data_IF_325175282853
#
_entry.id   IF_325175282853
#
_cell.length_a   1.000
_cell.length_b   1.000
_cell.length_c   1.000
_cell.angle_alpha   90.00
_cell.angle_beta   90.00
_cell.angle_gamma   90.00
#
_symmetry.space_group_name_H-M   'P 1'
#
loop_
_entity.id
_entity.type
_entity.pdbx_description
1 polymer ?
#
# COMPACT_ATOMS: atom_id res chain seq x y z
N UNK A 1 11.85 22.92 -40.86
CA UNK A 1 9.94 22.56 -41.43
C UNK A 1 10.61 21.03 -41.08
N UNK A 2 11.26 20.31 -42.27
CA UNK A 2 11.75 19.12 -41.91
C UNK A 2 12.09 18.43 -40.49
N UNK A 3 12.97 18.99 -39.73
CA UNK A 3 13.26 19.18 -38.36
C UNK A 3 12.30 19.05 -37.55
N UNK A 4 10.76 20.18 -38.17
CA UNK A 4 10.11 19.76 -37.39
C UNK A 4 9.24 18.81 -36.82
N UNK A 5 9.00 18.32 -38.07
CA UNK A 5 7.91 17.08 -38.24
C UNK A 5 8.48 16.13 -37.94
N UNK A 6 9.51 15.65 -38.19
CA UNK A 6 10.55 14.64 -37.87
C UNK A 6 11.00 14.48 -35.91
N UNK A 7 10.62 15.59 -35.09
CA UNK A 7 10.67 15.77 -34.02
C UNK A 7 9.02 15.23 -33.87
N UNK A 8 8.40 15.78 -33.87
CA UNK A 8 6.82 15.72 -33.87
C UNK A 8 6.12 14.32 -33.86
N UNK A 9 6.92 13.62 -34.90
CA UNK A 9 6.81 11.97 -35.52
C UNK A 9 7.50 11.04 -34.18
N UNK A 10 8.48 11.67 -33.81
CA UNK A 10 9.57 10.77 -32.94
C UNK A 10 8.88 10.98 -31.45
N UNK A 11 8.55 12.21 -31.19
CA UNK A 11 7.78 12.23 -30.16
C UNK A 11 6.33 11.69 -29.63
N UNK A 12 5.60 11.48 -31.07
CA UNK A 12 4.11 10.94 -31.25
C UNK A 12 4.69 9.12 -30.91
N UNK A 13 5.89 8.73 -31.44
CA UNK A 13 5.95 7.06 -31.09
C UNK A 13 6.30 6.68 -29.71
N UNK A 14 7.53 7.72 -29.09
CA UNK A 14 8.33 7.69 -27.63
C UNK A 14 6.54 7.82 -26.80
N UNK A 15 5.71 8.79 -27.28
CA UNK A 15 4.46 8.64 -25.89
C UNK A 15 3.91 7.35 -26.09
N UNK A 16 3.30 7.00 -27.13
CA UNK A 16 3.13 5.65 -27.74
C UNK A 16 3.70 4.33 -27.20
N UNK A 17 4.83 4.35 -27.02
CA UNK A 17 5.77 3.22 -26.37
C UNK A 17 5.50 3.35 -24.92
N UNK A 18 5.80 4.99 -24.30
CA UNK A 18 5.71 5.10 -23.00
C UNK A 18 4.59 4.71 -22.41
N UNK A 19 3.19 4.76 -23.30
CA UNK A 19 1.94 4.46 -22.93
C UNK A 19 1.60 2.91 -23.02
N UNK A 20 1.87 1.77 -23.62
CA UNK A 20 1.96 0.46 -23.95
C UNK A 20 2.31 -0.05 -22.69
N UNK A 21 4.48 0.88 -22.48
CA UNK A 21 5.12 0.00 -21.29
C UNK A 21 4.19 0.38 -20.05
N UNK A 22 3.60 1.29 -19.62
CA UNK A 22 2.90 2.11 -18.34
C UNK A 22 1.51 1.14 -18.53
N UNK A 23 0.74 0.64 -19.98
CA UNK A 23 -0.26 0.01 -19.86
C UNK A 23 -0.13 -1.46 -18.80
N UNK A 24 0.84 -2.39 -19.68
CA UNK A 24 1.66 -3.41 -19.45
C UNK A 24 1.98 -3.24 -18.05
N UNK A 25 2.97 -2.64 -17.46
CA UNK A 25 2.97 -2.38 -15.78
C UNK A 25 1.72 -2.40 -14.96
N UNK A 26 0.83 -1.36 -15.63
CA UNK A 26 -0.10 -1.19 -14.89
C UNK A 26 -1.26 -2.50 -14.88
N UNK A 27 -1.67 -3.24 -15.74
CA UNK A 27 -1.70 -4.51 -16.25
C UNK A 27 -1.66 -5.24 -15.12
N UNK A 28 0.17 -5.31 -14.97
CA UNK A 28 0.91 -6.12 -14.05
C UNK A 28 0.72 -6.15 -12.72
N UNK A 29 0.53 -4.65 -12.49
CA UNK A 29 0.50 -4.23 -10.88
C UNK A 29 -0.96 -4.25 -10.64
N UNK A 30 -2.42 -3.91 -11.26
CA UNK A 30 -3.61 -4.29 -11.16
C UNK A 30 -4.38 -5.36 -10.79
N UNK A 31 -4.18 -6.16 -10.98
CA UNK A 31 -4.46 -7.63 -10.11
C UNK A 31 -5.69 -8.00 -11.63
N UNK A 32 -5.33 -7.95 -12.79
CA UNK A 32 -5.99 -9.05 -13.45
C UNK A 32 -5.30 -10.28 -13.68
N UNK A 33 -5.87 -10.91 -12.71
CA UNK A 33 -5.21 -12.36 -12.89
C UNK A 33 -5.11 -13.14 -14.00
N UNK A 34 -5.60 -12.89 -15.35
CA UNK A 34 -5.78 -13.82 -16.06
C UNK A 34 -4.47 -12.98 -17.46
N UNK A 35 -4.08 -12.58 -17.44
CA UNK A 35 -3.17 -11.78 -18.57
C UNK A 35 -1.89 -12.93 -19.05
N UNK A 36 -1.10 -12.67 -17.35
CA UNK A 36 0.73 -13.02 -17.92
C UNK A 36 1.19 -13.74 -16.22
N UNK A 37 2.12 -14.13 -16.87
CA UNK A 37 2.22 -15.41 -15.84
C UNK A 37 3.60 -14.33 -15.03
N UNK A 38 3.96 -13.74 -15.33
CA UNK A 38 5.26 -12.73 -14.89
C UNK A 38 4.67 -11.58 -13.55
N UNK A 39 3.61 -11.18 -14.13
CA UNK A 39 2.64 -10.64 -12.76
C UNK A 39 2.20 -11.36 -11.40
N UNK A 40 1.85 -12.38 -11.95
CA UNK A 40 1.80 -13.50 -10.71
C UNK A 40 2.89 -13.88 -10.00
N UNK A 41 4.04 -13.85 -10.49
CA UNK A 41 5.29 -13.65 -10.45
C UNK A 41 5.98 -12.65 -9.59
N UNK A 42 5.82 -11.37 -10.07
CA UNK A 42 6.25 -10.32 -9.03
C UNK A 42 5.10 -10.18 -7.92
N UNK A 43 3.69 -10.72 -8.01
CA UNK A 43 2.64 -10.49 -7.43
C UNK A 43 3.45 -11.48 -5.33
N UNK A 44 3.66 -12.76 -6.11
CA UNK A 44 4.19 -13.65 -5.22
C UNK A 44 5.73 -13.27 -4.40
N UNK A 45 6.48 -12.63 -5.23
CA UNK A 45 7.85 -11.81 -4.70
C UNK A 45 7.90 -10.93 -3.85
N UNK A 46 6.97 -9.94 -4.18
CA UNK A 46 6.06 -9.08 -3.33
C UNK A 46 5.55 -9.70 -2.06
N UNK A 47 4.93 -10.69 -1.41
CA UNK A 47 4.26 -11.25 -0.84
C UNK A 47 5.53 -11.99 0.15
N UNK A 48 6.51 -12.73 -0.65
CA UNK A 48 7.18 -13.38 0.01
C UNK A 48 8.43 -12.30 0.48
N UNK A 49 8.85 -10.98 0.04
CA UNK A 49 9.24 -10.15 0.72
C UNK A 49 9.06 -9.40 1.78
N UNK A 50 7.89 -9.40 1.78
CA UNK A 50 6.67 -8.50 2.99
C UNK A 50 7.21 -9.54 3.93
N UNK A 51 6.60 -11.02 3.80
CA UNK A 51 6.67 -11.72 4.65
C UNK A 51 7.94 -11.92 6.02
N UNK A 52 9.08 -12.35 4.77
CA UNK A 52 10.25 -12.13 5.39
C UNK A 52 10.51 -10.94 5.71
N UNK A 53 10.46 -9.65 5.51
CA UNK A 53 10.45 -8.63 6.01
C UNK A 53 9.96 -8.42 7.75
N UNK A 54 8.97 -8.70 7.69
CA UNK A 54 8.26 -9.30 8.65
C UNK A 54 8.50 -9.69 9.81
N UNK A 55 9.08 -11.45 9.14
CA UNK A 55 9.85 -11.90 9.92
C UNK A 55 11.29 -11.27 10.53
N UNK A 56 12.17 -10.86 9.84
CA UNK A 56 13.31 -10.11 10.21
C UNK A 56 12.87 -9.12 11.56
N UNK A 57 11.86 -8.66 11.36
CA UNK A 57 11.41 -7.38 12.31
C UNK A 57 11.20 -7.89 14.05
N UNK A 58 10.63 -9.23 13.73
CA UNK A 58 9.92 -10.11 14.38
C UNK A 58 11.18 -10.61 15.19
N UNK A 59 12.26 -10.93 14.83
CA UNK A 59 13.68 -11.39 15.38
C UNK A 59 14.36 -10.06 15.81
N UNK A 60 13.88 -8.83 15.43
CA UNK A 60 14.45 -7.96 15.82
C UNK A 60 14.12 -7.15 17.12
N UNK A 61 13.06 -7.75 17.61
CA UNK A 61 11.75 -7.54 18.36
C UNK A 61 13.14 -7.96 19.77
N UNK A 62 13.51 -9.21 19.51
CA UNK A 62 13.89 -10.29 20.68
C UNK A 62 15.06 -9.50 20.92
N UNK A 63 16.14 -9.15 21.76
CA UNK A 63 17.34 -8.32 22.33
C UNK A 63 18.54 -8.94 21.91
N UNK A 64 18.42 -10.21 22.87
CA UNK A 64 19.08 -11.27 22.54
C UNK A 64 19.84 -11.07 20.91
N UNK A 65 19.11 -11.75 20.35
CA UNK A 65 18.87 -12.08 18.75
C UNK A 65 19.61 -11.28 17.94
N UNK A 66 19.11 -9.74 18.03
CA UNK A 66 19.41 -8.61 17.42
C UNK A 66 20.51 -7.85 17.78
N UNK A 67 20.91 -8.13 18.80
CA UNK A 67 22.91 -7.89 19.37
C UNK A 67 23.49 -8.29 18.09
N UNK A 68 23.42 -9.87 18.32
CA UNK A 68 24.14 -10.99 17.45
C UNK A 68 24.59 -10.56 15.77
N UNK A 69 22.79 -10.29 15.20
CA UNK A 69 22.64 -10.25 13.60
C UNK A 69 22.58 -8.19 13.14
N UNK A 70 22.09 -7.87 14.01
CA UNK A 70 22.07 -6.49 13.73
C UNK A 70 22.41 -5.80 12.33
N UNK A 71 23.59 -6.43 11.77
CA UNK A 71 24.02 -5.52 10.73
C UNK A 71 23.35 -6.21 9.40
N UNK A 72 23.17 -7.74 9.38
CA UNK A 72 22.63 -8.18 8.54
C UNK A 72 21.02 -8.32 8.45
N UNK A 73 19.68 -8.10 9.88
CA UNK A 73 18.94 -7.72 9.78
C UNK A 73 18.96 -6.40 9.58
N UNK A 74 19.71 -5.27 9.56
CA UNK A 74 19.55 -3.98 9.02
C UNK A 74 19.89 -3.65 7.86
N UNK A 75 20.65 -4.47 7.15
CA UNK A 75 21.27 -4.27 5.64
C UNK A 75 19.82 -4.84 4.93
N UNK A 76 19.15 -6.12 5.64
CA UNK A 76 17.89 -6.82 4.78
C UNK A 76 16.74 -5.84 4.43
N UNK A 77 16.59 -4.75 5.42
CA UNK A 77 15.32 -3.68 6.16
C UNK A 77 15.31 -2.87 5.00
N UNK A 78 17.00 -2.37 5.19
CA UNK A 78 17.41 -1.33 3.87
C UNK A 78 17.16 -1.66 2.73
N UNK A 79 17.48 -3.02 2.58
CA UNK A 79 17.75 -3.28 0.71
C UNK A 79 16.11 -3.49 0.30
N UNK A 80 15.16 -4.66 1.50
CA UNK A 80 13.53 -4.17 1.11
C UNK A 80 13.00 -3.24 1.22
N UNK A 81 13.21 -2.17 2.08
CA UNK A 81 12.69 -0.72 2.19
C UNK A 81 12.90 -0.59 0.77
N UNK A 82 14.16 -0.39 -0.28
CA UNK A 82 13.98 0.15 -1.26
C UNK A 82 13.70 -0.65 -2.34
N UNK A 83 13.19 -1.82 -2.49
CA UNK A 83 12.40 -2.60 -3.06
C UNK A 83 11.08 -2.18 -3.31
N UNK A 84 10.62 -1.71 -2.28
CA UNK A 84 9.26 -1.40 -2.01
C UNK A 84 9.27 -0.05 -2.16
N UNK A 85 10.08 0.91 -1.87
CA UNK A 85 10.21 2.59 -2.72
C UNK A 85 9.91 2.19 -4.19
N UNK A 86 10.82 1.35 -4.76
CA UNK A 86 10.72 1.29 -6.26
C UNK A 86 9.28 0.95 -6.46
N UNK A 87 8.90 0.17 -5.86
CA UNK A 87 7.38 -1.08 -6.20
C UNK A 87 6.35 0.34 -6.21
N UNK A 88 7.00 1.45 -5.04
CA UNK A 88 5.54 2.16 -5.18
C UNK A 88 5.53 3.06 -5.98
N UNK A 89 7.02 3.76 -6.22
CA UNK A 89 7.28 4.42 -7.81
C UNK A 89 6.71 4.23 -9.12
N UNK A 90 6.89 2.78 -8.98
CA UNK A 90 6.11 2.24 -10.23
C UNK A 90 4.88 2.40 -10.01
N UNK A 91 4.24 2.25 -9.28
CA UNK A 91 2.98 2.33 -9.14
C UNK A 91 2.36 3.89 -9.18
N UNK A 92 3.02 4.62 -9.22
CA UNK A 92 2.52 6.37 -8.67
C UNK A 92 2.53 6.79 -10.43
N UNK A 93 3.52 6.28 -11.17
CA UNK A 93 3.95 6.36 -12.48
C UNK A 93 2.89 5.74 -13.42
N UNK A 94 2.54 4.28 -13.28
CA UNK A 94 1.77 3.49 -13.48
C UNK A 94 0.54 4.45 -14.02
N UNK A 95 -0.08 4.57 -12.77
CA UNK A 95 -1.57 4.98 -12.30
C UNK A 95 -1.78 6.45 -12.99
N UNK A 96 -1.19 6.65 -13.88
CA UNK A 96 -1.56 7.85 -14.78
C UNK A 96 -2.31 7.85 -16.05
N UNK A 97 -2.38 6.02 -16.33
CA UNK A 97 -3.04 5.29 -17.57
C UNK A 97 -4.80 5.24 -17.36
N UNK A 98 -5.37 5.03 -15.62
CA UNK A 98 -6.32 5.34 -15.49
C UNK A 98 -7.08 6.51 -15.95
N UNK A 99 -8.40 6.94 -16.95
CA UNK A 99 -9.04 8.36 -17.50
C UNK A 99 -9.97 8.78 -15.84
N UNK A 100 -9.81 7.83 -15.09
CA UNK A 100 -9.60 8.81 -13.52
C UNK A 100 -8.72 9.31 -12.92
N UNK A 101 -7.48 9.24 -13.49
CA UNK A 101 -6.08 10.13 -12.57
C UNK A 101 -5.75 10.66 -13.73
N UNK A 102 -6.17 10.88 -15.06
CA UNK A 102 -5.28 11.68 -16.09
C UNK A 102 -5.06 12.76 -16.36
N UNK A 103 -5.35 13.40 -14.82
CA UNK A 103 -4.50 14.69 -14.32
C UNK A 103 -3.07 14.85 -14.18
N UNK A 104 -2.15 15.42 -14.92
CA UNK A 104 -0.39 14.93 -14.54
C UNK A 104 -0.29 14.77 -13.12
N UNK A 105 -0.48 15.79 -12.08
CA UNK A 105 -0.66 16.26 -10.94
C UNK A 105 -1.45 15.84 -9.95
N UNK A 106 -2.90 16.32 -10.37
CA UNK A 106 -3.96 15.88 -9.20
C UNK A 106 -4.74 14.49 -9.23
N UNK A 107 -4.14 13.92 -10.47
CA UNK A 107 -4.57 12.44 -10.76
C UNK A 107 -3.63 11.77 -9.83
N UNK A 108 -2.39 12.08 -10.05
CA UNK A 108 -0.93 11.13 -8.86
C UNK A 108 -1.72 11.38 -7.49
N UNK A 109 -1.66 12.77 -7.05
CA UNK A 109 -2.36 13.53 -5.86
C UNK A 109 -3.64 12.15 -5.12
N UNK A 110 -4.39 12.37 -5.77
CA UNK A 110 -5.39 11.51 -5.61
C UNK A 110 -5.56 10.33 -5.69
N UNK A 111 -4.29 9.36 -6.00
CA UNK A 111 -4.25 8.22 -5.65
C UNK A 111 -3.10 7.95 -4.50
N UNK A 112 -2.20 8.91 -4.76
CA UNK A 112 -1.27 8.64 -3.01
C UNK A 112 -2.18 8.90 -1.59
N UNK A 113 -3.59 9.53 -2.03
CA UNK A 113 -4.65 9.64 -0.91
C UNK A 113 -5.27 8.92 -0.95
N UNK A 114 -5.12 7.44 -1.78
CA UNK A 114 -5.77 6.58 -1.26
C UNK A 114 -5.41 6.09 -0.18
N UNK A 115 -5.77 5.27 1.08
CA UNK A 115 -5.64 4.26 1.60
C UNK A 115 -4.44 3.52 1.66
N UNK A 116 -4.79 3.15 0.65
CA UNK A 116 -3.30 1.69 0.25
C UNK A 116 -2.03 2.43 0.06
N UNK A 117 -2.33 3.34 -0.23
CA UNK A 117 -0.85 4.22 -0.87
C UNK A 117 -0.51 4.93 0.28
N UNK A 118 -1.20 5.40 1.34
CA UNK A 118 -1.00 5.80 2.50
C UNK A 118 0.05 5.04 2.93
N UNK A 119 -0.54 4.17 3.26
CA UNK A 119 -0.12 2.64 3.94
C UNK A 119 1.48 2.30 3.27
N UNK A 120 1.71 2.58 2.25
CA UNK A 120 2.70 2.36 1.69
C UNK A 120 3.63 3.34 1.84
N UNK A 121 3.00 4.93 2.44
CA UNK A 121 3.81 5.91 2.48
C UNK A 121 4.25 5.63 3.88
N UNK A 122 3.46 5.68 4.76
CA UNK A 122 3.90 5.51 6.25
C UNK A 122 4.83 4.18 6.24
N UNK A 123 4.71 3.26 5.48
CA UNK A 123 6.08 2.11 5.84
C UNK A 123 7.18 2.62 5.46
N UNK A 124 7.64 3.25 4.78
CA UNK A 124 8.72 4.14 4.48
C UNK A 124 9.41 4.79 5.52
N UNK A 125 8.90 5.69 6.16
CA UNK A 125 8.82 7.01 7.15
C UNK A 125 9.61 6.70 7.87
N UNK A 126 9.91 5.36 8.63
CA UNK A 126 11.00 5.04 10.06
C UNK A 126 12.27 5.33 9.34
N UNK A 127 12.95 5.33 8.19
CA UNK A 127 14.04 5.29 7.57
C UNK A 127 14.24 6.95 7.60
N UNK A 128 12.95 8.04 6.99
CA UNK A 128 13.71 8.88 6.70
C UNK A 128 13.88 9.86 8.18
N UNK A 129 12.50 9.02 9.23
CA UNK A 129 13.40 9.52 10.88
C UNK A 129 14.17 9.50 11.54
N UNK A 130 14.70 8.59 11.00
CA UNK A 130 16.55 7.99 11.69
C UNK A 130 17.58 8.70 11.10
N UNK A 131 17.40 10.01 10.73
CA UNK A 131 18.32 10.81 9.94
C UNK A 131 18.26 12.14 11.14
N UNK A 132 17.04 12.27 11.80
CA UNK A 132 16.98 13.55 12.81
C UNK A 132 17.36 12.93 14.37
N UNK A 133 18.72 13.85 14.84
CA UNK A 133 18.96 13.17 16.25
C UNK A 133 18.23 13.49 17.12
N UNK A 134 16.80 14.43 17.04
CA UNK A 134 17.06 15.40 18.38
C UNK A 134 16.02 14.84 19.46
N UNK A 135 15.10 13.78 18.66
CA UNK A 135 13.60 13.46 19.52
C UNK A 135 13.22 12.21 19.94
N UNK A 136 13.69 11.98 21.11
CA UNK A 136 13.56 10.80 21.98
C UNK A 136 12.05 10.08 22.33
N UNK A 137 10.68 10.75 21.48
CA UNK A 137 9.29 10.39 21.59
C UNK A 137 8.84 9.58 20.71
N UNK A 138 9.89 9.72 19.35
CA UNK A 138 9.54 9.08 18.16
C UNK A 138 9.49 7.91 17.73
N UNK A 139 10.50 7.13 18.84
CA UNK A 139 11.26 5.76 18.87
C UNK A 139 9.52 4.98 18.88
N UNK A 140 8.10 4.91 19.70
CA UNK A 140 7.22 4.59 19.26
C UNK A 140 6.69 4.46 18.45
N UNK A 141 6.45 5.62 17.35
CA UNK A 141 5.78 5.84 16.06
C UNK A 141 6.66 5.01 15.50
N UNK A 142 7.77 4.78 15.60
CA UNK A 142 9.08 3.89 14.61
C UNK A 142 8.46 2.41 14.72
N UNK A 143 8.19 1.45 15.47
CA UNK A 143 7.32 0.50 15.72
C UNK A 143 6.13 0.60 15.32
N UNK A 144 5.15 1.14 15.49
CA UNK A 144 4.01 1.19 14.48
C UNK A 144 3.62 1.09 13.47
N UNK A 145 4.79 2.06 12.59
CA UNK A 145 5.02 1.86 11.06
C UNK A 145 5.23 0.43 10.88
N UNK A 146 5.91 -0.21 11.26
CA UNK A 146 6.38 -1.42 11.45
C UNK A 146 5.30 -2.55 11.38
N UNK A 147 4.42 -2.55 12.15
CA UNK A 147 2.76 -3.43 12.03
C UNK A 147 1.78 -2.65 10.75
N UNK A 148 1.76 -2.02 10.51
CA UNK A 148 1.60 -1.07 9.11
C UNK A 148 2.26 -2.10 7.80
N UNK A 149 2.96 -2.24 7.99
CA UNK A 149 3.58 -2.99 6.94
C UNK A 149 2.79 -4.48 6.75
N UNK A 150 2.21 -4.61 7.86
CA UNK A 150 1.58 -6.62 7.68
C UNK A 150 0.16 -5.76 6.64
N UNK A 151 -0.12 -4.85 6.80
CA UNK A 151 -1.76 -4.23 6.24
C UNK A 151 -1.28 -4.28 4.74
N UNK A 152 -0.01 -4.25 4.17
CA UNK A 152 0.55 -4.23 2.77
C UNK A 152 0.12 -6.03 2.07
N UNK A 153 0.11 -6.85 2.96
CA UNK A 153 -0.30 -8.53 2.40
C UNK A 153 -1.63 -8.38 2.33
N UNK A 154 -2.13 -7.49 2.95
CA UNK A 154 -3.96 -7.85 2.68
C UNK A 154 -4.61 -7.06 1.19
N UNK A 155 -3.73 -6.46 0.65
CA UNK A 155 -4.13 -5.76 -0.25
C UNK A 155 -3.60 -7.10 -1.85
N UNK A 156 -2.60 -7.87 -1.39
CA UNK A 156 -2.31 -9.11 -2.01
C UNK A 156 -3.04 -10.60 -1.99
N UNK A 157 -3.94 -10.79 -0.71
CA UNK A 157 -4.75 -11.32 -0.73
C UNK A 157 -5.82 -11.41 -1.06
N UNK A 158 -6.16 -11.99 -2.27
CA UNK A 158 -7.15 -12.01 -2.63
C UNK A 158 -8.59 -11.91 -2.18
N UNK A 159 -8.89 -12.45 -0.79
CA UNK A 159 -9.61 -12.23 0.11
C UNK A 159 -10.27 -10.99 0.27
N UNK A 160 -9.34 -9.74 0.50
CA UNK A 160 -9.59 -8.72 1.26
C UNK A 160 -10.09 -7.66 -0.58
N UNK A 161 -10.35 -8.28 -1.50
CA UNK A 161 -10.96 -7.81 -3.08
C UNK A 161 -11.87 -8.71 -3.12
N UNK A 162 -11.82 -9.15 -2.50
CA UNK A 162 -13.35 -10.32 -2.74
C UNK A 162 -14.86 -9.53 -1.05
N UNK A 163 -13.78 -9.23 -0.02
CA UNK A 163 -14.37 -8.67 1.11
C UNK A 163 -14.71 -7.41 0.58
N UNK A 164 -14.53 -6.32 -0.10
CA UNK A 164 -14.32 -5.17 -0.05
C UNK A 164 -15.34 -5.13 -1.71
N UNK A 165 -15.93 -5.92 -2.10
CA UNK A 165 -16.69 -6.89 -3.08
C UNK A 165 -17.87 -7.03 -2.66
N UNK A 166 -17.74 -7.44 -1.47
CA UNK A 166 -18.90 -7.80 -1.08
C UNK A 166 -19.72 -7.05 0.29
N UNK A 167 -18.54 -6.22 0.71
CA UNK A 167 -18.79 -4.73 1.27
C UNK A 167 -19.96 -3.80 0.73
N UNK A 168 -19.19 -3.83 -0.70
CA UNK A 168 -19.45 -2.64 -2.00
C UNK A 168 -21.15 -3.08 -2.40
N UNK A 169 -20.93 -4.76 -2.17
CA UNK A 169 -22.51 -4.67 -2.98
C UNK A 169 -23.53 -4.68 -2.06
N UNK A 170 -23.20 -5.12 -0.22
CA UNK A 170 -23.93 -4.78 0.64
C UNK A 170 -23.94 -3.73 1.81
N UNK A 171 -23.06 -3.05 1.17
CA UNK A 171 -23.12 -1.12 1.66
C UNK A 171 -24.43 -0.51 2.42
N UNK A 172 -25.69 -1.23 1.56
CA UNK A 172 -26.66 -0.99 2.44
C UNK A 172 -27.30 -1.41 3.62
N UNK A 173 -27.39 -2.87 3.25
CA UNK A 173 -27.92 -3.82 4.40
C UNK A 173 -26.98 -3.98 5.67
N UNK A 174 -25.62 -3.83 5.19
CA UNK A 174 -24.72 -3.65 6.33
C UNK A 174 -24.90 -2.27 6.85
N UNK A 175 -25.44 -1.09 6.87
CA UNK A 175 -25.38 0.13 7.41
C UNK A 175 -26.33 0.29 8.46
N UNK A 176 -27.63 -0.74 7.40
CA UNK A 176 -28.67 -0.32 8.13
C UNK A 176 -28.86 -1.46 9.39
N UNK A 177 -28.11 -2.60 9.54
CA UNK A 177 -27.91 -3.37 10.91
C UNK A 177 -27.23 -3.19 11.79
N UNK A 178 -25.96 -2.11 10.76
CA UNK A 178 -25.65 -1.77 12.13
C UNK A 178 -26.11 -0.30 12.73
N UNK A 179 -26.85 0.37 12.52
CA UNK A 179 -27.62 1.11 12.77
C UNK A 179 -28.83 0.74 13.62
N UNK A 180 -29.32 -0.32 13.59
CA UNK A 180 -29.88 -1.07 14.53
C UNK A 180 -29.41 -1.72 15.45
N UNK A 181 -28.66 -2.06 15.51
CA UNK A 181 -27.33 -2.81 16.80
C UNK A 181 -27.06 -1.13 17.86
N UNK A 182 -26.54 -0.49 16.74
CA UNK A 182 -26.23 1.14 17.39
C UNK A 182 -27.55 1.67 18.81
N UNK A 183 -28.39 1.27 17.58
CA UNK A 183 -30.08 1.80 18.96
C UNK A 183 -30.18 0.89 19.71
N UNK A 184 -29.76 -0.41 19.44
CA UNK A 184 -29.96 -1.58 20.51
C UNK A 184 -29.15 -1.56 21.87
N UNK A 185 -27.81 -0.95 21.38
CA UNK A 185 -26.73 -0.96 22.22
C UNK A 185 -27.23 0.57 23.51
N UNK A 186 -27.90 1.68 23.09
CA UNK A 186 -28.15 2.71 23.79
C UNK A 186 -29.17 2.29 24.36
N UNK A 187 -30.57 1.42 23.90
CA UNK A 187 -31.34 1.32 25.34
C UNK A 187 -30.86 0.21 25.90
N UNK A 188 -30.49 -0.74 25.75
CA UNK A 188 -29.59 -1.79 26.35
C UNK A 188 -28.99 -0.75 27.71
N UNK A 189 -27.88 0.20 27.29
CA UNK A 189 -27.30 0.61 28.40
C UNK A 189 -28.25 2.03 29.39
N UNK A 190 -29.54 2.28 28.47
CA UNK A 190 -30.25 2.84 29.76
C UNK A 190 -31.02 2.10 30.10
N UNK A 191 -31.64 0.81 29.78
CA UNK A 191 -32.46 0.14 31.03
C UNK A 191 -31.57 -0.59 32.07
N UNK A 192 -30.20 -0.92 31.57
CA UNK A 192 -29.19 -1.24 32.81
C UNK A 192 -29.44 -0.31 33.57
N UNK A 193 -28.99 1.37 33.35
CA UNK A 193 -28.85 2.48 34.19
C UNK A 193 -30.40 2.19 35.19
N UNK A 194 -31.40 2.05 34.18
CA UNK A 194 -32.73 2.32 35.36
C UNK A 194 -32.97 1.17 36.12
N UNK A 195 -32.18 0.25 36.22
CA UNK A 195 -32.72 -0.66 36.48
C UNK A 195 -31.56 -0.72 38.01
N UNK A 196 -30.58 -0.15 37.84
CA UNK A 196 -29.64 0.16 38.83
C UNK A 196 -30.16 1.32 40.41
N UNK A 197 -30.76 1.98 39.56
CA UNK A 197 -31.60 3.24 40.40
C UNK A 197 -32.89 2.68 41.32
#
# INVERSE_FOLDING_TARGET
MILTELNTLSWHEWDNMVEKLKHRVFLLLETKEHLHPLGRFFKYFLIFLITLNTLVVCIESIDEMFKIYKTILNSFNQFSLGVFTLEYLLRVWSCTILKKYSHPVWGRLKYMLTPLAIIDLIAFLPFYFYFDPGNFQEMKLLQLTRFLQILKLGRYSQVTQILNQVIYLRKKELVLTLNVVFFLLIFSGEFNLFCRT
#
